data_IF_075884233148
#
_entry.id   IF_075884233148
#
_cell.length_a   1.000
_cell.length_b   1.000
_cell.length_c   1.000
_cell.angle_alpha   90.00
_cell.angle_beta   90.00
_cell.angle_gamma   90.00
#
_symmetry.space_group_name_H-M   'P 1'
#
loop_
_entity.id
_entity.type
_entity.pdbx_description
1 polymer ?
#
# COMPACT_ATOMS: atom_id res chain seq x y z
N UNK A 1 -70.97 -21.37 -36.31
CA UNK A 1 -72.13 -21.03 -34.77
C UNK A 1 -72.39 -21.66 -33.51
N UNK A 2 -72.05 -20.68 -32.56
CA UNK A 2 -71.82 -21.14 -30.64
C UNK A 2 -71.01 -22.35 -30.34
N UNK A 3 -70.22 -21.67 -29.32
CA UNK A 3 -69.71 -20.58 -28.76
C UNK A 3 -68.61 -20.90 -27.64
N UNK A 4 -67.99 -19.83 -26.86
CA UNK A 4 -67.44 -19.25 -25.93
C UNK A 4 -66.15 -20.33 -25.14
N UNK A 5 -65.22 -19.99 -24.87
CA UNK A 5 -64.47 -19.67 -23.38
C UNK A 5 -63.53 -18.52 -22.49
N UNK A 6 -64.07 -17.50 -22.46
CA UNK A 6 -63.29 -16.77 -21.37
C UNK A 6 -62.88 -17.42 -20.44
N UNK A 7 -61.39 -16.95 -20.32
CA UNK A 7 -60.12 -17.25 -18.74
C UNK A 7 -59.71 -16.21 -18.75
N UNK A 8 -60.33 -15.88 -17.45
CA UNK A 8 -59.69 -14.68 -16.22
C UNK A 8 -58.11 -15.66 -15.73
N UNK A 9 -57.31 -14.45 -15.68
CA UNK A 9 -56.31 -15.06 -14.49
C UNK A 9 -55.31 -13.41 -14.85
N UNK A 10 -55.34 -12.68 -13.58
CA UNK A 10 -55.37 -12.91 -12.49
C UNK A 10 -53.54 -12.39 -11.91
N UNK A 11 -54.06 -10.91 -11.99
CA UNK A 11 -52.86 -9.98 -11.89
C UNK A 11 -52.58 -9.76 -10.44
N UNK A 12 -51.37 -10.60 -10.49
CA UNK A 12 -50.43 -10.44 -8.83
C UNK A 12 -48.91 -10.04 -9.39
N UNK A 13 -49.43 -8.51 -8.15
CA UNK A 13 -49.12 -7.56 -7.72
C UNK A 13 -47.73 -8.07 -7.40
N UNK A 14 -46.44 -8.25 -7.40
CA UNK A 14 -45.49 -8.27 -7.12
C UNK A 14 -44.68 -6.77 -6.40
N UNK A 15 -44.61 -7.12 -4.76
CA UNK A 15 -44.10 -5.92 -4.14
C UNK A 15 -42.54 -6.12 -4.57
N UNK A 16 -42.08 -4.81 -5.27
CA UNK A 16 -40.57 -4.56 -4.97
C UNK A 16 -40.10 -4.24 -3.68
N UNK A 17 -39.52 -5.21 -3.34
CA UNK A 17 -38.70 -4.86 -1.90
C UNK A 17 -37.47 -3.65 -2.48
N UNK A 18 -37.65 -2.71 -1.53
CA UNK A 18 -36.56 -1.50 -2.25
C UNK A 18 -35.14 -2.63 -1.66
N UNK A 19 -34.21 -2.90 -2.53
CA UNK A 19 -32.66 -2.92 -2.19
C UNK A 19 -32.63 -1.70 -1.90
N UNK A 20 -32.30 -1.59 -0.55
CA UNK A 20 -31.39 -0.28 -0.38
C UNK A 20 -29.59 -0.60 -0.72
N UNK A 21 -29.52 0.23 -1.47
CA UNK A 21 -28.14 0.56 -2.33
C UNK A 21 -27.35 0.61 -1.44
N UNK A 22 -26.49 -0.67 -1.48
CA UNK A 22 -25.39 -0.39 -0.70
C UNK A 22 -24.26 0.05 -1.92
N UNK A 23 -23.97 1.27 -1.45
CA UNK A 23 -22.91 2.19 -1.90
C UNK A 23 -21.48 0.97 -1.26
N UNK A 24 -20.77 0.43 -1.87
CA UNK A 24 -19.67 -0.06 -1.86
C UNK A 24 -18.79 1.17 -2.37
N UNK A 25 -18.41 1.78 -1.88
CA UNK A 25 -16.84 2.94 -1.50
C UNK A 25 -16.20 1.74 -1.76
N UNK A 26 -15.85 1.27 -3.28
CA UNK A 26 -14.26 0.73 -3.59
C UNK A 26 -13.16 2.00 -2.33
N UNK A 27 -12.74 1.60 -1.30
CA UNK A 27 -12.01 1.89 -0.50
C UNK A 27 -10.61 1.91 -1.54
N UNK A 28 -10.60 3.19 -2.57
CA UNK A 28 -9.62 3.68 -3.32
C UNK A 28 -8.82 4.49 -2.62
N UNK A 29 -8.13 3.94 -1.37
CA UNK A 29 -7.39 5.01 -0.69
C UNK A 29 -6.15 4.68 -0.87
N UNK A 30 -5.99 4.88 -2.43
CA UNK A 30 -4.47 5.03 -2.70
C UNK A 30 -4.32 6.79 -2.93
N UNK A 31 -3.97 6.87 -1.53
CA UNK A 31 -3.38 8.10 -0.88
C UNK A 31 -2.08 8.48 -1.69
N UNK A 32 -2.21 8.89 -2.73
CA UNK A 32 -0.62 9.43 -3.54
C UNK A 32 0.07 9.64 -2.23
N UNK A 33 1.21 9.35 -2.47
CA UNK A 33 2.86 9.48 -1.46
C UNK A 33 2.35 11.19 -2.19
N UNK A 34 1.96 11.94 -1.85
CA UNK A 34 2.00 13.53 -2.08
C UNK A 34 3.09 13.71 -1.88
N UNK A 35 4.02 14.13 -3.03
CA UNK A 35 5.65 14.89 -2.93
C UNK A 35 4.92 16.00 -2.74
N UNK A 36 4.82 16.61 -1.84
CA UNK A 36 4.65 18.29 -1.19
C UNK A 36 6.34 18.70 -1.51
N UNK A 37 6.40 19.72 -2.77
CA UNK A 37 7.67 20.42 -2.78
C UNK A 37 7.78 21.43 -1.96
N UNK A 38 8.47 21.37 -1.16
CA UNK A 38 9.21 22.39 -0.35
C UNK A 38 9.18 23.79 -1.07
N UNK A 39 7.93 24.50 -0.85
CA UNK A 39 8.02 26.28 -1.04
C UNK A 39 9.16 26.75 0.28
N UNK A 40 10.11 27.36 -0.49
CA UNK A 40 11.18 28.36 0.19
C UNK A 40 10.30 28.57 1.47
N UNK A 41 11.21 28.48 2.84
CA UNK A 41 10.39 29.50 4.04
C UNK A 41 11.97 30.28 4.25
N UNK A 42 12.11 31.18 4.58
CA UNK A 42 13.24 31.78 5.12
C UNK A 42 13.53 31.53 6.73
N UNK A 43 14.65 31.66 6.71
CA UNK A 43 15.47 31.31 8.02
C UNK A 43 15.68 32.53 9.05
N UNK A 44 14.82 31.82 9.95
CA UNK A 44 15.06 32.30 11.72
C UNK A 44 15.52 31.24 12.66
N UNK A 45 16.46 31.87 13.07
CA UNK A 45 17.36 30.99 13.76
C UNK A 45 16.54 30.60 15.48
N UNK A 46 16.62 29.10 15.43
CA UNK A 46 16.39 28.72 16.65
C UNK A 46 17.52 27.43 17.34
N UNK A 47 17.92 27.91 18.55
CA UNK A 47 18.73 27.26 19.59
C UNK A 47 18.85 25.80 19.30
N UNK A 48 20.44 25.00 19.46
CA UNK A 48 19.90 23.37 19.82
C UNK A 48 19.32 23.42 21.26
N UNK A 49 17.90 22.21 21.20
CA UNK A 49 17.31 21.46 22.38
C UNK A 49 17.83 20.20 21.95
N UNK A 50 19.13 19.54 22.33
CA UNK A 50 19.40 18.23 22.28
C UNK A 50 18.33 17.05 23.03
N UNK A 51 17.29 16.70 21.90
CA UNK A 51 16.40 14.96 22.68
C UNK A 51 17.11 14.23 22.16
N UNK A 52 18.04 13.29 23.11
CA UNK A 52 18.03 11.72 22.80
C UNK A 52 16.71 10.91 22.42
N UNK A 53 16.86 10.42 21.28
CA UNK A 53 15.64 10.04 20.59
C UNK A 53 16.07 8.48 21.08
N UNK A 54 15.17 7.74 22.09
CA UNK A 54 16.02 6.34 22.75
C UNK A 54 15.36 5.72 21.36
N UNK A 55 15.88 4.71 21.06
CA UNK A 55 15.77 3.78 20.10
C UNK A 55 14.77 3.01 20.97
N UNK A 56 13.54 2.56 20.20
CA UNK A 56 12.87 1.17 21.41
C UNK A 56 13.15 -0.15 20.53
N UNK A 57 13.27 -0.89 21.37
CA UNK A 57 13.69 -2.61 20.85
C UNK A 57 12.75 -3.10 20.30
N UNK A 58 13.24 -3.72 18.90
CA UNK A 58 12.56 -4.22 17.95
C UNK A 58 11.87 -5.40 18.50
N UNK A 59 10.51 -5.14 18.19
CA UNK A 59 9.81 -6.90 18.96
C UNK A 59 9.62 -7.11 17.88
N UNK A 60 10.12 -8.88 18.45
CA UNK A 60 10.03 -9.99 17.00
C UNK A 60 8.66 -10.27 16.43
N UNK A 61 8.69 -10.46 15.30
CA UNK A 61 6.78 -10.71 15.07
C UNK A 61 5.74 -9.80 14.09
N UNK A 62 6.76 -8.84 13.68
CA UNK A 62 5.79 -8.38 12.05
C UNK A 62 6.23 -8.27 10.99
N UNK A 63 5.41 -9.63 10.08
CA UNK A 63 6.00 -9.70 8.78
C UNK A 63 5.98 -8.06 8.04
N UNK A 64 6.28 -7.27 8.21
CA UNK A 64 6.39 -6.14 7.78
C UNK A 64 7.42 -5.88 7.23
N UNK A 65 7.15 -5.18 5.41
CA UNK A 65 8.65 -5.28 4.63
C UNK A 65 9.51 -4.21 5.27
N UNK A 66 11.00 -4.32 5.40
CA UNK A 66 11.63 -3.68 5.98
C UNK A 66 11.83 -2.67 5.52
N UNK A 67 11.72 -1.10 5.66
CA UNK A 67 11.66 0.26 5.56
C UNK A 67 13.37 -0.13 4.76
N UNK A 68 13.19 0.95 3.66
CA UNK A 68 14.58 0.82 2.91
C UNK A 68 15.61 1.79 3.86
N UNK A 69 16.76 1.24 3.95
CA UNK A 69 17.60 1.96 5.27
C UNK A 69 17.76 3.78 4.35
N UNK A 70 17.46 4.00 3.02
CA UNK A 70 17.40 4.92 2.45
C UNK A 70 16.35 5.52 1.49
N UNK A 71 16.13 6.67 2.17
CA UNK A 71 14.92 7.38 1.54
C UNK A 71 15.03 6.96 -0.37
N UNK A 72 13.58 7.09 -1.01
CA UNK A 72 13.50 7.14 -2.03
C UNK A 72 14.82 8.06 -3.19
N UNK A 73 14.09 9.33 -2.74
CA UNK A 73 14.79 10.54 -3.35
C UNK A 73 16.42 10.15 -3.10
N UNK A 74 17.10 9.98 -2.48
CA UNK A 74 18.62 9.50 -2.33
C UNK A 74 18.87 8.29 -3.06
N UNK A 75 18.08 7.64 -3.79
CA UNK A 75 18.20 6.50 -4.47
C UNK A 75 18.41 6.73 -5.68
N UNK A 76 17.67 7.62 -6.46
CA UNK A 76 17.66 8.37 -7.42
C UNK A 76 19.25 9.33 -8.07
N UNK A 77 19.77 8.22 -8.74
CA UNK A 77 20.75 8.89 -9.90
C UNK A 77 20.39 10.31 -10.93
N UNK A 78 21.21 11.65 -10.77
CA UNK A 78 21.21 12.11 -11.31
C UNK A 78 22.16 11.85 -12.56
N UNK A 79 21.61 11.87 -13.71
CA UNK A 79 22.99 11.49 -15.08
C UNK A 79 23.45 12.79 -15.61
N UNK A 80 22.98 13.93 -15.15
CA UNK A 80 23.53 14.91 -15.17
C UNK A 80 25.05 15.93 -14.70
N UNK A 81 24.87 14.81 -13.90
CA UNK A 81 26.29 14.34 -12.48
C UNK A 81 26.94 13.48 -13.10
N UNK A 82 28.38 14.11 -13.28
CA UNK A 82 29.75 13.70 -13.72
C UNK A 82 30.07 12.44 -12.96
N UNK A 83 30.04 12.44 -11.85
CA UNK A 83 30.44 11.77 -10.29
C UNK A 83 28.94 10.58 -10.61
N UNK A 84 27.89 10.78 -10.79
CA UNK A 84 26.77 9.52 -10.27
C UNK A 84 27.28 9.23 -12.03
N UNK A 85 26.98 9.63 -13.35
CA UNK A 85 27.91 9.18 -14.13
C UNK A 85 28.89 8.24 -14.60
N UNK A 86 30.07 8.76 -13.82
CA UNK A 86 30.82 7.60 -13.67
C UNK A 86 30.46 6.05 -12.60
N UNK A 87 29.55 6.37 -11.28
CA UNK A 87 28.97 5.23 -10.91
C UNK A 87 28.20 4.87 -11.73
N UNK A 88 27.36 4.85 -12.34
CA UNK A 88 26.63 3.83 -13.59
C UNK A 88 27.50 3.48 -14.47
N UNK A 89 28.79 4.23 -14.91
CA UNK A 89 29.50 3.11 -16.20
C UNK A 89 29.95 2.27 -15.09
N UNK A 90 30.26 2.35 -14.42
CA UNK A 90 31.04 1.19 -13.35
C UNK A 90 30.45 0.19 -12.92
N UNK A 91 29.11 0.59 -12.51
CA UNK A 91 27.94 -0.50 -12.19
C UNK A 91 28.00 -1.52 -12.80
N UNK A 92 27.62 -3.01 -12.10
CA UNK A 92 27.32 -4.18 -12.85
C UNK A 92 25.81 -4.13 -13.29
N UNK A 93 26.26 -4.47 -14.54
CA UNK A 93 25.03 -4.55 -15.18
C UNK A 93 24.28 -5.90 -15.22
N UNK A 94 22.72 -6.06 -15.19
CA UNK A 94 22.29 -7.49 -15.33
C UNK A 94 22.38 -7.91 -16.89
N UNK A 95 22.62 -8.79 -17.10
CA UNK A 95 23.03 -9.92 -18.53
C UNK A 95 21.26 -10.05 -18.95
N UNK A 96 21.35 -10.68 -20.18
CA UNK A 96 20.58 -11.05 -20.81
C UNK A 96 20.24 -12.76 -20.48
N UNK A 97 20.51 -12.87 -19.09
CA UNK A 97 19.52 -14.06 -18.50
C UNK A 97 18.59 -13.69 -18.35
N UNK A 98 18.07 -11.75 -17.96
CA UNK A 98 17.08 -11.82 -17.53
C UNK A 98 16.22 -11.47 -18.91
N UNK A 99 16.25 -10.05 -19.38
CA UNK A 99 15.73 -9.85 -20.66
C UNK A 99 17.12 -9.06 -21.36
N UNK A 100 17.08 -9.23 -23.04
CA UNK A 100 18.45 -8.47 -23.72
C UNK A 100 17.50 -7.01 -23.94
N UNK A 101 18.61 -6.20 -23.37
CA UNK A 101 18.13 -4.89 -23.25
C UNK A 101 18.44 -4.40 -24.62
N UNK A 102 18.88 -5.02 -25.81
CA UNK A 102 19.95 -4.26 -26.69
C UNK A 102 18.60 -4.97 -27.92
N UNK A 103 17.94 -5.75 -27.32
CA UNK A 103 16.96 -6.75 -28.34
C UNK A 103 15.98 -5.30 -28.73
N UNK A 104 15.12 -5.39 -30.06
CA UNK A 104 14.37 -5.02 -30.03
C UNK A 104 12.96 -5.71 -28.99
N UNK A 105 11.78 -4.69 -29.27
CA UNK A 105 10.36 -5.03 -28.69
C UNK A 105 9.76 -6.63 -29.39
N UNK A 106 9.39 -7.57 -28.81
CA UNK A 106 8.60 -8.51 -29.39
C UNK A 106 7.30 -7.93 -30.10
N UNK A 107 7.22 -8.91 -31.63
CA UNK A 107 5.53 -8.29 -31.44
C UNK A 107 4.53 -8.62 -30.77
N UNK A 108 3.21 -7.72 -30.62
CA UNK A 108 2.03 -8.04 -30.21
C UNK A 108 1.86 -7.05 -28.73
N UNK A 109 0.89 -7.47 -27.85
CA UNK A 109 0.58 -6.63 -26.77
C UNK A 109 1.39 -7.36 -25.47
N UNK A 110 1.82 -6.25 -24.97
CA UNK A 110 2.64 -6.74 -23.53
C UNK A 110 1.40 -7.55 -22.78
N UNK A 111 1.98 -8.55 -22.11
CA UNK A 111 1.08 -9.76 -20.86
C UNK A 111 0.72 -9.09 -19.67
N UNK A 112 -0.18 -8.96 -19.22
CA UNK A 112 -0.35 -8.89 -17.80
C UNK A 112 -0.65 -7.13 -16.85
N UNK A 113 -0.83 -6.57 -18.21
CA UNK A 113 -0.63 -4.84 -17.39
C UNK A 113 -1.78 -4.45 -18.24
N UNK A 114 -2.44 -3.08 -17.40
CA UNK A 114 -3.46 -2.69 -18.09
C UNK A 114 -2.84 -1.36 -18.58
N UNK A 115 -2.02 -1.14 -18.52
CA UNK A 115 -1.50 -0.03 -19.58
C UNK A 115 -0.01 -0.74 -20.61
N UNK A 116 -0.09 -1.18 -21.30
CA UNK A 116 0.55 -1.65 -22.27
C UNK A 116 1.66 -0.83 -22.93
N UNK A 117 1.39 0.31 -23.03
CA UNK A 117 1.94 1.38 -24.21
C UNK A 117 2.77 1.57 -22.99
N UNK A 118 3.04 1.68 -21.72
CA UNK A 118 4.17 2.65 -20.66
C UNK A 118 5.50 1.47 -20.81
N UNK A 119 5.24 -0.31 -21.38
CA UNK A 119 5.96 -1.09 -20.99
C UNK A 119 6.59 -1.69 -22.68
N UNK A 120 7.57 -2.39 -22.14
CA UNK A 120 8.65 -3.40 -23.28
C UNK A 120 7.43 -4.17 -23.50
N UNK A 121 7.78 -4.96 -24.65
CA UNK A 121 7.28 -6.40 -25.20
C UNK A 121 8.82 -7.15 -24.73
N UNK A 122 9.30 -7.80 -24.14
CA UNK A 122 10.47 -8.28 -24.37
C UNK A 122 10.43 -9.95 -24.69
N UNK A 123 11.61 -10.25 -24.58
CA UNK A 123 12.17 -11.83 -24.86
C UNK A 123 12.39 -12.57 -23.54
N UNK A 124 11.65 -12.38 -22.39
CA UNK A 124 12.55 -13.06 -20.97
C UNK A 124 13.91 -13.69 -21.42
N UNK A 125 14.74 -14.18 -20.61
CA UNK A 125 15.81 -15.25 -20.79
C UNK A 125 15.27 -16.05 -19.63
N UNK A 126 16.67 -17.15 -19.33
CA UNK A 126 16.14 -18.22 -18.95
C UNK A 126 16.03 -17.82 -17.28
N UNK A 127 16.82 -16.83 -16.30
CA UNK A 127 16.43 -16.67 -15.33
C UNK A 127 14.92 -16.31 -14.65
N UNK A 128 14.11 -16.09 -15.92
CA UNK A 128 12.60 -15.82 -15.91
C UNK A 128 11.53 -16.72 -15.64
N UNK A 129 12.55 -18.18 -16.39
CA UNK A 129 12.00 -19.53 -16.10
C UNK A 129 12.49 -20.41 -15.42
N UNK A 130 13.61 -20.15 -14.46
CA UNK A 130 14.22 -20.89 -13.32
C UNK A 130 13.51 -21.26 -12.44
N UNK A 131 13.45 -22.45 -11.65
CA UNK A 131 12.91 -22.74 -10.71
C UNK A 131 13.95 -23.74 -9.91
N UNK A 132 15.14 -23.82 -10.40
CA UNK A 132 15.94 -25.43 -10.08
C UNK A 132 16.79 -24.42 -8.85
N UNK A 133 17.10 -23.42 -8.44
CA UNK A 133 17.18 -22.95 -6.68
C UNK A 133 16.39 -22.55 -5.96
N UNK A 134 15.66 -23.36 -4.81
CA UNK A 134 14.65 -23.10 -3.98
C UNK A 134 15.28 -21.57 -2.94
N UNK A 135 16.72 -20.84 -2.71
CA UNK A 135 16.74 -20.07 -1.95
C UNK A 135 16.38 -18.82 -2.66
N UNK A 136 15.78 -18.87 -3.89
CA UNK A 136 15.21 -17.69 -4.81
C UNK A 136 13.95 -18.22 -4.30
N UNK A 137 13.01 -18.62 -3.43
CA UNK A 137 11.59 -18.60 -3.65
C UNK A 137 11.39 -18.48 -1.90
N UNK A 138 11.68 -17.84 -1.36
CA UNK A 138 11.65 -17.26 0.06
C UNK A 138 9.83 -16.89 -0.29
N UNK A 139 9.16 -17.26 1.32
CA UNK A 139 8.28 -17.29 1.36
C UNK A 139 8.03 -15.66 1.92
N UNK A 140 8.64 -15.03 2.52
CA UNK A 140 8.59 -13.64 2.41
C UNK A 140 9.59 -12.24 1.58
N UNK A 141 9.44 -12.96 0.36
CA UNK A 141 10.05 -12.17 -0.24
C UNK A 141 10.42 -10.63 -0.22
N UNK A 142 11.67 -10.06 0.28
CA UNK A 142 12.34 -8.33 0.51
C UNK A 142 11.78 -8.04 -0.75
N UNK A 143 11.10 -6.36 -0.98
CA UNK A 143 10.66 -5.90 -1.49
C UNK A 143 11.17 -4.73 -1.79
N UNK A 144 12.21 -4.51 -2.62
CA UNK A 144 12.36 -2.62 -2.84
C UNK A 144 12.25 -2.18 -3.47
N UNK A 145 11.45 -0.76 -3.18
CA UNK A 145 10.05 0.14 -4.50
C UNK A 145 11.77 0.24 -5.57
N UNK A 146 10.99 0.38 -7.04
CA UNK A 146 11.21 0.86 -7.85
C UNK A 146 11.97 2.47 -7.90
N UNK A 147 12.94 3.07 -8.50
CA UNK A 147 12.63 4.63 -8.38
C UNK A 147 13.33 4.91 -10.04
N UNK A 148 13.28 6.29 -10.33
CA UNK A 148 13.31 6.86 -11.61
C UNK A 148 15.01 6.51 -11.78
N UNK A 149 14.58 6.33 -13.39
CA UNK A 149 16.16 5.21 -13.61
C UNK A 149 16.31 4.14 -13.68
N UNK A 150 17.37 3.38 -14.66
CA UNK A 150 17.58 2.48 -14.47
C UNK A 150 18.38 1.56 -13.62
N UNK A 151 19.07 2.38 -12.97
CA UNK A 151 20.18 2.37 -12.09
C UNK A 151 19.93 2.73 -10.57
N UNK A 152 19.79 2.35 -9.85
CA UNK A 152 19.90 2.95 -7.94
C UNK A 152 20.76 3.10 -7.19
N UNK A 153 21.10 3.88 -6.37
CA UNK A 153 22.21 4.12 -5.75
C UNK A 153 22.02 3.33 -4.13
N UNK A 154 22.42 2.60 -3.57
CA UNK A 154 22.55 1.72 -2.31
C UNK A 154 23.06 2.79 -1.07
N UNK A 155 22.88 2.40 -0.02
CA UNK A 155 23.32 2.93 1.03
C UNK A 155 25.04 2.77 1.32
N UNK A 156 25.28 1.58 0.42
CA UNK A 156 27.11 1.08 0.95
C UNK A 156 27.61 2.09 -0.34
N UNK A 157 26.68 3.37 -0.75
CA UNK A 157 27.21 4.28 -1.94
C UNK A 157 27.21 3.36 -3.50
N UNK A 158 26.91 2.12 -3.50
CA UNK A 158 27.22 0.99 -4.22
C UNK A 158 25.95 1.71 -5.23
N UNK A 159 25.93 0.89 -6.81
CA UNK A 159 25.08 1.33 -7.58
C UNK A 159 24.14 -0.69 -8.25
N UNK A 160 23.38 -0.18 -8.10
CA UNK A 160 22.07 -1.38 -8.43
C UNK A 160 21.28 -1.28 -9.48
N UNK A 161 21.67 -2.27 -11.07
CA UNK A 161 20.23 -2.37 -12.04
C UNK A 161 19.75 -2.67 -11.17
N UNK A 162 18.36 -2.09 -11.76
CA UNK A 162 16.98 -2.10 -11.38
C UNK A 162 16.13 -3.59 -12.10
N UNK A 163 16.88 -3.71 -13.28
CA UNK A 163 16.36 -4.58 -13.80
C UNK A 163 16.41 -6.10 -13.18
N UNK A 164 17.00 -6.85 -12.29
CA UNK A 164 17.20 -7.48 -11.46
C UNK A 164 15.77 -7.61 -10.49
N UNK A 165 15.40 -6.30 -10.64
CA UNK A 165 13.99 -6.36 -9.68
C UNK A 165 12.76 -6.76 -10.27
N UNK A 166 12.58 -6.63 -11.96
CA UNK A 166 11.79 -6.96 -12.88
C UNK A 166 10.85 -8.43 -12.06
N UNK A 167 11.55 -9.51 -12.05
CA UNK A 167 12.01 -11.02 -11.99
C UNK A 167 11.20 -10.94 -10.20
N UNK A 168 10.40 -11.41 -9.91
CA UNK A 168 9.97 -11.35 -8.38
C UNK A 168 9.78 -13.44 -8.33
N UNK A 169 10.45 -13.68 -7.39
CA UNK A 169 10.43 -15.37 -7.53
C UNK A 169 9.84 -15.20 -5.69
N UNK A 170 9.15 -16.49 -5.50
CA UNK A 170 8.39 -16.56 -3.94
C UNK A 170 7.67 -17.77 -3.85
N UNK A 171 8.13 -18.33 -3.03
CA UNK A 171 7.12 -19.16 -2.10
C UNK A 171 5.53 -18.96 -1.93
N UNK A 172 4.26 -19.66 -2.69
CA UNK A 172 3.07 -19.07 -2.05
C UNK A 172 2.03 -19.37 -0.58
N UNK A 173 1.60 -19.36 -0.55
CA UNK A 173 0.67 -19.38 0.49
C UNK A 173 0.50 -20.93 0.58
N UNK A 174 0.56 -21.60 -0.26
CA UNK A 174 0.38 -22.90 -0.38
C UNK A 174 1.67 -23.65 -0.73
N UNK A 175 2.86 -23.33 -0.41
CA UNK A 175 3.75 -23.46 -0.39
C UNK A 175 4.62 -23.92 -2.16
N UNK A 176 3.65 -22.95 -3.54
CA UNK A 176 3.96 -23.37 -4.39
C UNK A 176 4.71 -22.35 -4.65
N UNK A 177 6.14 -22.16 -5.64
CA UNK A 177 7.28 -21.62 -6.05
C UNK A 177 6.52 -20.95 -6.92
N UNK A 178 6.54 -19.73 -7.42
CA UNK A 178 6.04 -18.71 -8.46
C UNK A 178 7.19 -17.80 -8.77
N UNK A 179 7.07 -17.29 -9.95
CA UNK A 179 8.01 -16.76 -10.47
C UNK A 179 7.37 -15.85 -11.04
N UNK A 180 7.12 -14.41 -11.64
CA UNK A 180 6.58 -12.87 -11.61
C UNK A 180 7.69 -12.51 -12.54
N UNK A 181 7.32 -12.02 -14.03
CA UNK A 181 8.12 -11.57 -15.36
C UNK A 181 7.80 -10.27 -15.31
N UNK A 182 7.52 -8.75 -14.61
CA UNK A 182 7.45 -7.75 -14.87
C UNK A 182 7.78 -7.00 -16.32
N UNK A 183 7.03 -6.62 -16.83
CA UNK A 183 7.63 -6.31 -18.38
C UNK A 183 8.36 -4.24 -18.17
N UNK A 184 9.67 -4.65 -18.48
CA UNK A 184 10.67 -3.13 -18.52
C UNK A 184 9.49 -2.05 -18.67
N UNK A 185 9.72 -1.34 -17.98
CA UNK A 185 9.19 0.22 -18.68
C UNK A 185 9.88 0.82 -20.29
N UNK A 186 9.40 1.05 -20.85
CA UNK A 186 9.66 2.43 -22.51
C UNK A 186 11.06 2.62 -21.83
N UNK A 187 10.54 3.94 -20.63
CA UNK A 187 11.23 4.97 -20.04
C UNK A 187 11.90 4.29 -18.77
N UNK A 188 12.63 3.98 -18.54
CA UNK A 188 12.72 4.03 -16.83
C UNK A 188 12.90 5.31 -16.26
N UNK A 189 13.13 6.25 -16.82
CA UNK A 189 12.53 7.59 -15.73
C UNK A 189 11.16 7.81 -16.00
N UNK A 190 10.29 6.86 -16.72
CA UNK A 190 9.26 8.02 -16.70
C UNK A 190 8.06 7.20 -15.30
N UNK A 191 7.76 8.38 -14.35
CA UNK A 191 7.09 8.33 -13.10
C UNK A 191 5.56 7.27 -13.16
N UNK A 192 4.96 7.37 -13.94
CA UNK A 192 3.54 6.97 -14.54
C UNK A 192 4.03 5.28 -14.32
N UNK A 193 5.27 4.67 -15.27
CA UNK A 193 5.10 3.23 -15.63
C UNK A 193 5.75 2.93 -14.45
N UNK A 194 6.80 3.45 -13.71
CA UNK A 194 7.47 3.08 -12.03
C UNK A 194 6.39 2.79 -11.29
N UNK A 195 5.50 3.87 -11.55
CA UNK A 195 4.21 3.54 -10.30
C UNK A 195 3.33 2.64 -10.45
N UNK A 196 3.42 2.32 -11.87
CA UNK A 196 2.37 0.95 -12.17
C UNK A 196 3.11 -0.18 -11.85
N UNK A 197 4.56 -0.20 -11.74
CA UNK A 197 5.58 -1.45 -11.95
C UNK A 197 5.38 -1.73 -9.98
N UNK A 198 5.70 -0.64 -9.01
CA UNK A 198 5.60 -0.80 -8.07
C UNK A 198 4.37 -0.96 -7.74
N UNK A 199 3.11 -0.67 -7.86
CA UNK A 199 1.85 -1.15 -7.24
C UNK A 199 1.61 -2.73 -7.83
N UNK A 200 1.86 -2.87 -9.00
CA UNK A 200 1.80 -4.42 -9.37
C UNK A 200 2.71 -5.54 -8.68
N UNK A 201 4.17 -4.92 -8.66
CA UNK A 201 5.04 -5.85 -7.97
C UNK A 201 4.23 -6.31 -6.37
N UNK A 202 4.16 -4.75 -5.72
CA UNK A 202 3.28 -5.44 -3.94
C UNK A 202 1.85 -6.08 -4.37
N UNK A 203 1.23 -5.90 -5.23
CA UNK A 203 0.21 -6.91 -5.18
C UNK A 203 0.36 -8.04 -5.79
N UNK A 204 1.33 -8.49 -6.20
CA UNK A 204 2.03 -10.12 -6.78
C UNK A 204 2.25 -10.57 -5.74
N UNK A 205 3.40 -10.00 -4.47
CA UNK A 205 3.78 -10.40 -3.30
C UNK A 205 2.07 -10.50 -2.31
N UNK A 206 1.72 -9.50 -2.45
CA UNK A 206 0.67 -9.50 -0.92
C UNK A 206 -0.40 -10.63 -1.35
N UNK A 207 -0.85 -10.76 -2.95
CA UNK A 207 -2.08 -12.03 -2.91
C UNK A 207 -1.38 -13.52 -2.92
N UNK A 208 -0.21 -13.59 -3.40
CA UNK A 208 0.14 -15.19 -2.97
C UNK A 208 1.02 -15.07 -1.60
N UNK A 209 1.10 -14.36 -1.00
CA UNK A 209 2.34 -14.39 0.10
C UNK A 209 1.42 -13.85 1.61
N UNK A 210 1.88 -13.97 2.62
CA UNK A 210 1.72 -13.64 4.32
C UNK A 210 2.38 -12.32 4.43
N UNK A 211 2.74 -11.54 3.34
CA UNK A 211 3.21 -10.57 3.77
C UNK A 211 2.98 -9.35 3.60
N UNK A 212 3.09 -8.22 4.85
CA UNK A 212 1.94 -7.11 4.38
C UNK A 212 3.24 -5.94 4.22
N UNK A 213 2.90 -4.85 3.62
CA UNK A 213 3.99 -3.66 3.16
C UNK A 213 3.92 -2.72 4.04
N UNK A 214 2.57 -2.55 4.75
CA UNK A 214 2.32 -1.87 5.84
C UNK A 214 1.51 -2.53 7.44
N UNK A 215 2.24 -2.10 8.58
CA UNK A 215 2.03 -2.37 9.83
C UNK A 215 0.17 -2.39 10.14
N UNK A 216 -0.59 -3.44 10.81
CA UNK A 216 -1.87 -3.14 10.71
C UNK A 216 -2.31 -1.70 11.70
N UNK A 217 -2.69 -0.78 11.37
CA UNK A 217 -3.54 0.12 11.63
C UNK A 217 -4.00 -0.59 12.66
N UNK A 218 -3.88 -0.24 14.12
CA UNK A 218 -4.46 -0.39 15.25
C UNK A 218 -5.78 0.39 15.10
N UNK A 219 -7.47 -0.29 15.47
CA UNK A 219 -8.00 0.35 15.11
C UNK A 219 -8.72 1.57 16.53
N UNK A 220 -9.31 2.75 16.02
CA UNK A 220 -9.36 3.83 17.47
C UNK A 220 -10.77 2.82 18.36
N UNK A 221 -10.53 2.84 19.48
CA UNK A 221 -11.43 2.15 20.62
C UNK A 221 -12.75 3.17 20.87
N UNK A 222 -13.57 3.04 21.47
CA UNK A 222 -14.67 3.74 21.85
C UNK A 222 -14.30 4.61 23.17
N UNK A 223 -13.34 4.63 23.74
CA UNK A 223 -12.75 5.42 24.29
C UNK A 223 -11.62 6.41 23.81
N UNK A 224 -10.98 6.08 23.25
CA UNK A 224 -10.37 7.08 22.44
C UNK A 224 -11.20 7.79 21.33
N UNK A 225 -12.11 7.56 20.98
CA UNK A 225 -12.71 8.52 19.88
C UNK A 225 -13.98 9.12 20.70
N UNK A 226 -14.08 8.88 22.24
CA UNK A 226 -15.02 9.27 22.67
C UNK A 226 -14.38 10.87 22.93
N UNK A 227 -12.60 10.48 23.59
CA UNK A 227 -11.83 11.49 24.17
C UNK A 227 -11.72 12.40 22.71
N UNK A 228 -11.69 11.73 21.40
CA UNK A 228 -11.52 13.15 19.84
C UNK A 228 -12.96 13.78 20.17
N UNK A 229 -13.73 13.09 20.40
CA UNK A 229 -15.21 13.97 20.36
C UNK A 229 -14.89 15.12 21.39
N UNK A 230 -14.41 15.11 22.57
CA UNK A 230 -14.59 16.08 23.62
C UNK A 230 -13.39 17.20 23.46
N UNK A 231 -12.66 16.77 22.98
CA UNK A 231 -11.22 17.88 22.04
C UNK A 231 -11.73 18.41 21.25
N UNK A 232 -12.96 18.42 20.30
CA UNK A 232 -13.25 18.82 18.97
C UNK A 232 -13.93 19.84 19.12
N UNK A 233 -14.07 21.18 18.75
CA UNK A 233 -14.59 22.73 18.74
C UNK A 233 -14.99 22.59 16.94
N UNK A 234 -16.36 22.63 16.38
CA UNK A 234 -16.66 22.17 15.14
C UNK A 234 -15.86 21.43 14.27
N UNK A 235 -15.68 20.26 14.46
CA UNK A 235 -14.65 19.07 13.69
C UNK A 235 -13.12 19.51 13.58
N UNK A 236 -12.90 20.46 14.69
CA UNK A 236 -11.14 20.70 14.46
C UNK A 236 -11.01 20.56 15.46
N UNK A 237 -9.63 20.32 16.33
CA UNK A 237 -9.30 20.09 17.77
C UNK A 237 -9.18 21.80 18.10
N UNK A 238 -9.77 22.27 19.42
CA UNK A 238 -9.77 23.14 19.97
C UNK A 238 -8.47 23.90 19.91
N UNK A 239 -7.24 23.24 20.51
CA UNK A 239 -5.82 24.13 20.85
C UNK A 239 -5.17 23.35 19.75
N UNK A 240 -5.35 23.05 18.57
CA UNK A 240 -4.61 22.88 17.41
C UNK A 240 -4.11 21.69 17.05
N UNK A 241 -3.93 20.82 16.11
CA UNK A 241 -3.12 19.53 16.01
C UNK A 241 -2.03 19.30 16.90
N UNK A 242 -1.20 20.16 17.01
CA UNK A 242 0.04 19.62 17.89
C UNK A 242 -0.23 19.30 19.20
N UNK A 243 -0.92 20.02 19.80
CA UNK A 243 -1.45 19.71 21.09
C UNK A 243 -2.26 18.79 21.64
N UNK A 244 -3.20 18.71 20.64
CA UNK A 244 -4.39 17.41 20.58
C UNK A 244 -3.66 16.13 20.22
N UNK A 245 -2.73 16.04 19.13
CA UNK A 245 -1.63 14.80 18.99
C UNK A 245 -1.14 14.53 20.33
N UNK A 246 -0.21 15.70 21.35
CA UNK A 246 0.44 15.40 22.25
C UNK A 246 -0.22 14.90 23.12
N UNK A 247 -1.21 15.25 23.83
CA UNK A 247 -2.38 15.21 24.91
C UNK A 247 -2.75 13.62 24.40
N UNK A 248 -3.66 13.51 23.29
CA UNK A 248 -3.70 11.91 22.82
C UNK A 248 -3.23 11.28 23.12
N UNK A 249 -2.01 11.22 22.85
CA UNK A 249 -1.25 10.25 22.98
C UNK A 249 -0.24 9.95 24.57
N UNK A 250 -0.59 10.88 25.19
CA UNK A 250 -0.36 11.00 26.61
C UNK A 250 -1.04 10.85 27.43
N UNK A 251 -2.33 10.20 27.11
CA UNK A 251 -3.46 9.71 27.48
C UNK A 251 -3.81 8.22 27.11
N UNK A 252 -3.41 7.65 25.85
CA UNK A 252 -3.53 6.67 25.36
C UNK A 252 -2.17 5.59 25.49
N UNK A 253 -0.95 6.46 25.16
CA UNK A 253 -0.15 5.31 24.30
C UNK A 253 0.24 4.79 25.64
N UNK A 254 0.74 3.38 25.33
CA UNK A 254 1.37 2.73 25.97
C UNK A 254 0.59 1.90 27.23
N UNK A 255 -0.48 2.56 27.39
CA UNK A 255 -1.89 2.06 28.62
C UNK A 255 -3.01 0.68 27.61
N UNK A 256 -3.15 0.12 28.80
CA UNK A 256 -3.80 -1.34 28.02
C UNK A 256 -5.60 -0.84 28.64
N UNK A 257 -6.50 -0.53 27.86
CA UNK A 257 -7.84 -0.72 27.82
C UNK A 257 -8.40 -1.93 28.43
N UNK A 258 -8.93 -2.06 29.36
CA UNK A 258 -9.91 -3.32 30.01
C UNK A 258 -10.44 -4.56 28.53
N UNK A 259 -10.75 -3.95 27.97
CA UNK A 259 -12.05 -4.56 26.86
C UNK A 259 -10.94 -4.91 25.91
N UNK A 260 -9.91 -4.58 25.80
CA UNK A 260 -8.64 -4.36 24.36
C UNK A 260 -7.86 -5.35 24.39
N UNK A 261 -7.39 -5.45 25.79
CA UNK A 261 -6.29 -6.42 26.20
C UNK A 261 -4.88 -6.34 25.49
N UNK A 262 -4.42 -5.19 24.87
CA UNK A 262 -3.46 -4.62 24.09
C UNK A 262 -2.94 -3.52 24.57
N UNK A 263 -1.74 -3.08 24.80
CA UNK A 263 -1.19 -1.53 24.85
C UNK A 263 -1.78 -1.03 23.75
N UNK A 264 -1.93 0.51 23.92
CA UNK A 264 -2.10 1.30 22.90
C UNK A 264 -0.95 2.08 22.06
N UNK A 265 -1.01 2.03 20.90
CA UNK A 265 0.12 2.36 19.88
C UNK A 265 -0.01 4.09 20.20
N UNK A 266 1.45 4.19 20.05
CA UNK A 266 1.15 5.93 19.64
C UNK A 266 0.85 6.43 18.28
N UNK A 267 0.25 7.57 18.30
CA UNK A 267 -0.76 7.84 17.08
C UNK A 267 -0.47 9.20 16.41
N UNK A 268 0.11 9.13 15.07
CA UNK A 268 0.71 10.45 14.77
C UNK A 268 -0.58 11.41 14.28
N UNK A 269 0.39 12.50 14.14
CA UNK A 269 -0.74 13.34 13.36
C UNK A 269 -1.11 13.15 12.40
N UNK A 270 -1.38 12.48 11.50
CA UNK A 270 -1.82 12.04 10.30
C UNK A 270 -2.47 11.00 10.68
N UNK A 271 -2.66 9.97 11.23
CA UNK A 271 -3.49 9.12 11.82
C UNK A 271 -4.99 9.47 12.64
N UNK A 272 -4.71 10.81 13.40
CA UNK A 272 -5.64 11.47 13.61
C UNK A 272 -6.59 12.09 13.15
N UNK A 273 -5.63 12.98 12.45
CA UNK A 273 -6.27 13.41 10.68
C UNK A 273 -7.56 12.98 10.05
N UNK A 274 -7.10 11.79 9.46
CA UNK A 274 -7.89 10.80 9.01
C UNK A 274 -9.23 10.28 9.97
N UNK A 275 -8.95 9.83 11.14
CA UNK A 275 -10.15 9.31 12.28
C UNK A 275 -11.15 10.78 11.67
N UNK A 276 -10.82 11.87 12.42
CA UNK A 276 -11.35 12.99 12.48
C UNK A 276 -12.04 13.38 11.10
N UNK A 277 -11.30 13.56 9.89
CA UNK A 277 -11.84 13.64 8.48
C UNK A 277 -12.89 12.60 7.72
N UNK A 278 -12.28 11.59 8.39
CA UNK A 278 -13.51 9.92 7.71
C UNK A 278 -14.76 10.49 8.91
N UNK A 279 -14.79 10.36 10.08
CA UNK A 279 -16.29 10.49 10.99
C UNK A 279 -16.94 11.89 11.19
N UNK A 280 -16.06 12.95 10.55
CA UNK A 280 -16.18 14.21 11.52
C UNK A 280 -17.57 14.93 11.22
N UNK A 281 -17.75 15.24 9.59
CA UNK A 281 -19.01 15.27 9.03
C UNK A 281 -20.25 14.75 9.79
N UNK A 282 -20.10 13.21 9.89
CA UNK A 282 -21.20 12.51 9.99
C UNK A 282 -21.56 11.95 11.11
N UNK A 283 -20.38 11.88 12.20
CA UNK A 283 -20.20 11.69 14.03
C UNK A 283 -20.05 12.44 14.58
N UNK A 284 -18.64 13.34 14.73
CA UNK A 284 -17.88 13.91 15.26
C UNK A 284 -18.85 15.49 15.95
N UNK A 285 -18.77 16.55 13.99
CA UNK A 285 -19.99 17.22 14.37
C UNK A 285 -21.29 17.44 15.16
N UNK A 286 -21.65 16.13 15.51
CA UNK A 286 -23.04 15.68 16.06
C UNK A 286 -23.18 15.38 17.38
N UNK A 287 -21.57 15.74 17.96
CA UNK A 287 -21.58 14.73 19.58
C UNK A 287 -21.65 13.52 19.40
N UNK A 288 -21.69 12.67 17.80
CA UNK A 288 -21.81 11.07 18.25
C UNK A 288 -20.78 10.65 17.76
N UNK A 289 -20.26 9.38 18.84
CA UNK A 289 -18.99 8.84 18.72
C UNK A 289 -19.33 7.37 17.64
N UNK A 290 -18.62 7.21 16.55
CA UNK A 290 -18.56 6.46 15.46
C UNK A 290 -18.50 5.11 16.22
N UNK A 291 -19.19 4.09 16.22
CA UNK A 291 -19.34 2.48 16.35
C UNK A 291 -18.49 1.85 15.59
N UNK A 292 -17.72 1.05 15.84
CA UNK A 292 -17.12 0.31 14.90
C UNK A 292 -18.02 -0.88 14.12
N UNK A 293 -17.69 -0.78 12.81
CA UNK A 293 -18.66 -2.32 12.25
C UNK A 293 -18.52 -3.24 12.94
N UNK A 294 -19.46 -3.88 13.43
CA UNK A 294 -19.14 -5.59 13.85
C UNK A 294 -19.17 -6.06 12.30
N UNK A 295 -17.98 -6.69 12.03
CA UNK A 295 -18.36 -7.96 11.28
C UNK A 295 -19.37 -8.80 11.91
N UNK A 296 -20.46 -8.93 10.85
CA UNK A 296 -21.47 -9.88 11.58
C UNK A 296 -21.03 -11.01 10.31
N UNK A 297 -20.23 -11.80 10.95
CA UNK A 297 -19.40 -12.66 10.00
C UNK A 297 -20.58 -13.66 10.45
N UNK A 298 -22.14 -13.53 9.23
CA UNK A 298 -22.84 -14.14 8.62
C UNK A 298 -22.23 -15.22 7.92
N UNK A 299 -21.32 -15.98 8.27
CA UNK A 299 -21.01 -17.11 7.95
C UNK A 299 -22.27 -18.22 6.89
N UNK A 300 -23.25 -17.92 6.33
CA UNK A 300 -24.15 -18.89 5.95
C UNK A 300 -24.12 -20.31 5.89
N UNK A 301 -24.38 -21.02 7.22
CA UNK A 301 -24.46 -22.17 7.66
C UNK A 301 -25.60 -22.83 6.58
N UNK A 302 -25.34 -22.92 5.16
CA UNK A 302 -26.21 -23.84 4.43
C UNK A 302 -26.00 -25.13 4.94
N UNK A 303 -27.16 -25.39 6.05
CA UNK A 303 -27.29 -27.15 6.59
C UNK A 303 -27.76 -27.74 5.37
N UNK A 304 -27.35 -28.75 5.11
CA UNK A 304 -28.02 -29.07 3.55
C UNK A 304 -29.40 -30.05 4.59
N UNK A 305 -30.43 -29.76 3.93
CA UNK A 305 -31.19 -30.74 4.53
C UNK A 305 -32.05 -30.67 3.16
N UNK A 306 -31.50 -31.79 2.19
CA UNK A 306 -32.61 -32.86 1.40
C UNK A 306 -30.86 -33.66 0.59
#
# INVERSE_FOLDING_TARGET
MQPVAASLSGVARHKRASYEEATYDEDDTDSEIELIAPTARVKKAAKPVVKTRSLSPVTKGHLSLMTPVMKRNKRILNLDKAEHTRLVANATKVGAEYYDSDESDVAGPVKDTTKPHLFRNVRWGAHATDYSDDAQFPTEPEFTQFVPGRFELQPDNTVADQKAKLIVKLTDIHGKKRIFANPPPRDWNDQVAITALNKRTVQQIRRNTHVRFRDVVVAYVAEERKWILDNLTNGKPTNGWKRFVDEFNAKFEGKVIEHVGKARPFRTHSSLTKEVERFGAKWYSKGLVPVPFKHSVKRGSKRSEL
#
